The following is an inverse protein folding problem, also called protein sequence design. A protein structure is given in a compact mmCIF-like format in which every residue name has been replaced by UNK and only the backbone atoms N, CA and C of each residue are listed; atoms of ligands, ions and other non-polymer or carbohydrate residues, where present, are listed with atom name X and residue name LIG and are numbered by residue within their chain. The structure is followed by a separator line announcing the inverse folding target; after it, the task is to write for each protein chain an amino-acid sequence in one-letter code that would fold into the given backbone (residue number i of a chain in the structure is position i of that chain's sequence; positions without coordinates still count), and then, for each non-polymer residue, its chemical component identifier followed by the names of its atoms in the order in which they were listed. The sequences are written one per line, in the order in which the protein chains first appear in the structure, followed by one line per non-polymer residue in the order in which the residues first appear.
data_IF_621804778969
#
_entry.id   IF_621804778969
#
_cell.length_a   1.000
_cell.length_b   1.000
_cell.length_c   1.000
_cell.angle_alpha   90.00
_cell.angle_beta   90.00
_cell.angle_gamma   90.00
#
_symmetry.space_group_name_H-M   'P 1'
#
loop_
_entity.id
_entity.type
_entity.pdbx_description
1 polymer ?
#
# COMPACT_ATOMS: atom_id res chain seq x y z
N UNK A 1 2.21 1.91 -43.67
CA UNK A 1 2.90 1.87 -42.80
C UNK A 1 1.83 2.35 -41.24
N UNK A 2 1.59 1.19 -40.53
CA UNK A 2 0.72 1.21 -39.38
C UNK A 2 1.38 2.03 -38.28
N UNK A 3 1.06 3.23 -38.17
CA UNK A 3 1.25 3.63 -36.58
C UNK A 3 1.32 3.10 -35.45
N UNK A 4 1.68 2.10 -35.44
CA UNK A 4 1.39 1.25 -33.51
C UNK A 4 1.12 2.50 -32.89
N UNK A 5 -0.12 2.49 -32.20
CA UNK A 5 -0.27 3.54 -31.33
C UNK A 5 0.39 2.64 -29.97
N UNK A 6 0.68 3.90 -29.28
CA UNK A 6 1.63 2.86 -28.39
C UNK A 6 0.79 2.53 -26.97
N UNK A 7 0.81 1.23 -26.78
CA UNK A 7 -0.08 0.79 -25.67
C UNK A 7 0.35 1.29 -24.24
N UNK A 8 -0.16 1.94 -23.22
CA UNK A 8 -0.05 2.33 -22.52
C UNK A 8 -0.10 1.74 -21.25
N UNK A 9 0.55 1.01 -20.18
CA UNK A 9 0.16 -0.14 -18.99
C UNK A 9 0.10 0.95 -17.74
N UNK A 10 -0.70 0.62 -17.22
CA UNK A 10 -1.32 1.74 -15.61
C UNK A 10 -1.32 0.52 -14.72
N UNK A 11 -0.38 0.23 -13.59
CA UNK A 11 0.09 -0.69 -12.54
C UNK A 11 -0.31 -0.17 -10.82
N UNK A 12 -0.81 -0.75 -10.12
CA UNK A 12 -0.72 -0.48 -8.79
C UNK A 12 0.73 0.17 -8.20
N UNK A 13 1.52 -0.14 -8.74
CA UNK A 13 2.98 0.14 -9.00
C UNK A 13 3.34 1.90 -8.72
N UNK A 14 2.44 2.00 -10.44
CA UNK A 14 2.48 3.48 -10.30
C UNK A 14 2.07 4.03 -9.85
N UNK A 15 0.82 3.48 -8.98
CA UNK A 15 -0.35 4.97 -8.13
C UNK A 15 0.57 4.45 -6.68
N UNK A 16 1.12 3.82 -6.25
CA UNK A 16 1.71 3.56 -4.94
C UNK A 16 2.93 4.26 -4.58
N UNK A 17 3.53 4.65 -6.09
CA UNK A 17 4.70 5.44 -6.19
C UNK A 17 4.50 6.93 -6.27
N UNK A 18 2.97 7.58 -7.25
CA UNK A 18 2.55 8.61 -6.75
C UNK A 18 2.36 8.87 -5.78
N UNK A 19 1.97 7.99 -4.81
CA UNK A 19 1.75 8.27 -2.70
C UNK A 19 3.25 8.52 -2.34
N UNK A 20 3.73 7.92 -2.77
CA UNK A 20 5.44 7.98 -2.18
C UNK A 20 5.79 9.03 -2.55
N UNK A 21 5.92 9.43 -3.40
CA UNK A 21 6.46 10.80 -4.00
C UNK A 21 5.71 11.97 -3.58
N UNK A 22 4.31 11.93 -3.77
CA UNK A 22 3.11 13.04 -2.80
C UNK A 22 3.93 13.01 -1.29
N UNK A 23 4.33 11.79 -0.69
CA UNK A 23 4.49 12.10 0.50
C UNK A 23 6.02 12.99 0.51
N UNK A 24 7.32 12.30 -0.19
CA UNK A 24 8.44 12.58 -0.18
C UNK A 24 8.38 14.16 -0.77
N UNK A 25 7.52 14.74 -1.30
CA UNK A 25 7.46 16.15 -1.45
C UNK A 25 6.85 17.03 -0.51
N UNK A 26 5.74 16.35 -0.11
CA UNK A 26 5.43 17.23 1.23
C UNK A 26 6.00 17.47 2.64
N UNK A 27 7.26 16.37 2.82
CA UNK A 27 8.27 16.29 3.68
C UNK A 27 9.43 17.13 3.27
N UNK A 28 9.31 16.95 1.88
CA UNK A 28 10.66 18.24 1.51
C UNK A 28 10.29 19.53 1.77
N UNK A 29 9.20 20.06 1.28
CA UNK A 29 8.89 21.23 1.07
C UNK A 29 8.31 21.73 2.85
N UNK A 30 8.06 20.64 3.66
CA UNK A 30 8.32 21.03 5.12
C UNK A 30 9.62 21.35 5.52
N UNK A 31 10.52 20.54 4.98
CA UNK A 31 11.70 20.77 5.50
C UNK A 31 12.48 21.78 4.73
N UNK A 32 12.06 22.08 3.76
CA UNK A 32 12.57 23.53 3.23
C UNK A 32 12.02 24.90 3.76
N UNK A 33 10.83 24.66 4.83
CA UNK A 33 10.65 25.81 5.27
C UNK A 33 10.93 26.20 7.24
N UNK A 34 12.05 24.99 7.31
CA UNK A 34 12.60 25.32 8.31
C UNK A 34 14.40 25.10 8.18
N UNK A 35 14.77 25.13 6.88
CA UNK A 35 16.10 24.98 6.57
C UNK A 35 16.55 26.19 6.48
N UNK A 36 17.31 26.68 7.67
CA UNK A 36 17.87 27.58 8.05
C UNK A 36 19.51 28.10 7.22
N UNK A 37 19.95 27.11 6.67
CA UNK A 37 20.88 27.53 5.49
C UNK A 37 20.83 27.01 4.15
N UNK A 38 21.17 28.12 3.22
CA UNK A 38 21.02 28.42 2.17
C UNK A 38 21.34 26.62 1.05
N UNK A 39 22.50 26.53 1.35
CA UNK A 39 23.25 25.40 0.95
C UNK A 39 22.14 23.99 0.97
N UNK A 40 21.48 23.51 2.13
CA UNK A 40 20.29 22.77 2.01
C UNK A 40 19.48 23.10 1.37
N UNK A 41 18.82 24.40 1.13
CA UNK A 41 17.69 24.61 0.76
C UNK A 41 17.61 24.23 -1.00
N UNK A 42 19.13 24.88 -1.35
CA UNK A 42 19.53 24.21 -2.69
C UNK A 42 19.21 23.09 -3.06
N UNK A 43 19.67 22.15 -1.86
CA UNK A 43 19.86 20.25 -1.95
C UNK A 43 18.44 20.21 -2.00
N UNK A 44 17.49 20.78 -1.29
CA UNK A 44 16.01 20.36 -1.17
C UNK A 44 15.16 20.70 -2.36
N UNK A 45 15.69 21.91 -3.13
CA UNK A 45 15.22 22.43 -4.32
C UNK A 45 15.29 21.39 -5.48
N UNK A 46 16.19 20.78 -5.78
CA UNK A 46 16.76 19.95 -6.51
C UNK A 46 15.94 18.51 -6.05
N UNK A 47 16.35 18.06 -5.58
CA UNK A 47 15.41 16.85 -5.26
C UNK A 47 13.68 17.09 -5.11
N UNK A 48 13.12 18.31 -4.71
CA UNK A 48 11.94 18.68 -5.22
C UNK A 48 11.75 18.70 -7.06
N UNK A 49 12.63 19.15 -7.81
CA UNK A 49 12.42 19.20 -9.03
C UNK A 49 12.73 17.90 -9.60
N UNK A 50 13.35 17.09 -9.26
CA UNK A 50 13.21 15.82 -9.48
C UNK A 50 11.96 15.02 -9.36
N UNK A 51 11.43 15.00 -7.86
CA UNK A 51 10.14 14.20 -7.60
C UNK A 51 9.14 15.10 -8.46
N UNK A 52 9.11 16.40 -8.82
CA UNK A 52 7.91 17.04 -9.34
C UNK A 52 7.55 16.24 -11.17
N UNK A 53 9.00 16.32 -11.91
CA UNK A 53 9.06 16.25 -12.88
C UNK A 53 8.68 14.66 -12.78
N UNK A 54 8.79 13.57 -12.10
CA UNK A 54 8.41 12.03 -11.93
C UNK A 54 6.70 12.08 -11.82
N UNK A 55 6.32 13.16 -10.92
CA UNK A 55 4.96 13.31 -10.55
C UNK A 55 4.25 14.20 -11.83
N UNK A 56 4.90 14.61 -12.51
CA UNK A 56 4.20 15.08 -14.02
C UNK A 56 4.14 14.19 -15.06
N UNK A 57 4.97 13.24 -15.40
CA UNK A 57 5.13 12.32 -15.98
C UNK A 57 4.16 11.05 -15.73
N UNK A 58 3.67 11.06 -14.78
CA UNK A 58 2.61 9.70 -14.41
C UNK A 58 1.25 10.54 -14.51
N UNK A 59 1.46 11.50 -13.55
CA UNK A 59 -0.22 12.61 -14.25
C UNK A 59 -0.93 12.88 -15.59
N UNK A 60 0.46 12.69 -16.19
CA UNK A 60 0.40 12.72 -18.06
C UNK A 60 0.20 11.50 -18.13
N UNK A 61 0.35 10.01 -17.64
CA UNK A 61 -0.02 9.01 -18.16
C UNK A 61 -1.22 8.53 -17.65
N UNK A 62 -1.87 9.19 -16.02
CA UNK A 62 -3.04 9.13 -15.79
C UNK A 62 -4.64 10.13 -16.60
N UNK A 63 -3.92 11.43 -17.14
CA UNK A 63 -4.80 12.31 -17.71
C UNK A 63 -5.24 11.75 -19.59
N UNK A 64 -4.16 10.59 -19.72
CA UNK A 64 -4.31 10.03 -21.07
C UNK A 64 -4.89 8.98 -20.97
N UNK A 65 -5.19 8.21 -20.20
CA UNK A 65 -6.20 7.21 -19.04
C UNK A 65 -7.42 7.48 -18.82
N UNK A 66 -7.78 9.13 -18.57
CA UNK A 66 -9.08 9.49 -18.11
C UNK A 66 -9.36 8.93 -16.47
N UNK A 67 -8.00 8.74 -16.03
CA UNK A 67 -8.45 7.96 -15.20
C UNK A 67 -8.07 8.88 -13.68
N UNK A 68 -9.24 8.96 -13.02
CA UNK A 68 -8.99 10.07 -11.25
C UNK A 68 -8.82 9.34 -10.25
N UNK A 69 -7.70 9.47 -9.72
CA UNK A 69 -7.37 8.91 -8.41
C UNK A 69 -7.70 8.75 -7.21
N UNK A 70 -8.21 7.85 -6.78
CA UNK A 70 -9.15 8.39 -5.27
C UNK A 70 -8.18 7.60 -4.26
N UNK A 71 -8.06 8.64 -2.88
CA UNK A 71 -7.65 8.46 -2.01
C UNK A 71 -9.00 7.60 -0.47
N UNK A 72 -8.53 6.96 0.09
CA UNK A 72 -9.32 6.82 1.39
C UNK A 72 -9.21 8.01 2.41
N UNK A 73 -10.74 8.61 2.73
CA UNK A 73 -10.23 9.76 3.74
C UNK A 73 -10.15 11.10 3.36
N UNK A 74 -9.90 11.26 1.83
CA UNK A 74 -9.63 12.56 1.13
C UNK A 74 -10.32 13.70 1.68
N UNK A 75 -11.64 13.86 2.04
CA UNK A 75 -12.69 14.73 2.50
C UNK A 75 -12.51 15.20 3.39
N UNK A 76 -12.02 13.78 4.45
CA UNK A 76 -11.55 14.38 6.36
C UNK A 76 -10.13 15.03 6.26
N UNK A 77 -9.21 14.89 5.48
CA UNK A 77 -7.47 15.15 5.52
C UNK A 77 -7.75 16.29 4.56
N UNK A 78 -8.54 16.86 4.10
CA UNK A 78 -8.80 17.99 3.29
C UNK A 78 -9.41 19.13 4.29
N UNK A 79 -10.20 18.93 4.93
CA UNK A 79 -10.87 19.23 5.73
C UNK A 79 -10.17 19.69 7.40
N UNK A 80 -9.51 19.04 7.60
CA UNK A 80 -8.52 18.83 8.75
C UNK A 80 -7.24 19.69 7.70
N UNK A 81 -6.90 19.50 6.84
CA UNK A 81 -5.55 20.72 6.32
C UNK A 81 -6.23 21.83 6.38
N UNK A 82 -7.21 22.09 5.89
CA UNK A 82 -7.81 23.44 6.15
C UNK A 82 -8.07 24.26 7.08
N UNK A 83 -8.33 23.78 8.26
CA UNK A 83 -8.18 23.81 9.51
C UNK A 83 -6.89 23.98 10.57
N UNK A 84 -5.68 23.48 9.81
CA UNK A 84 -4.30 23.52 9.94
C UNK A 84 -4.08 24.43 9.54
N UNK A 85 -4.16 25.34 8.10
CA UNK A 85 -3.33 25.86 7.61
C UNK A 85 -4.25 27.37 7.85
N UNK A 86 -4.89 27.34 8.77
CA UNK A 86 -5.41 28.60 10.07
C UNK A 86 -4.30 29.40 10.61
N UNK A 87 -3.22 28.23 11.30
CA UNK A 87 -2.58 28.62 12.13
C UNK A 87 -1.13 29.25 11.65
N UNK A 88 -0.40 29.91 12.21
CA UNK A 88 0.82 30.35 12.02
C UNK A 88 1.55 29.04 12.10
N UNK A 89 2.98 28.91 11.13
CA UNK A 89 4.28 28.17 11.14
C UNK A 89 4.44 28.33 12.83
N UNK A 90 4.58 29.76 13.47
CA UNK A 90 4.83 28.89 14.78
C UNK A 90 4.04 28.89 15.78
N UNK A 91 2.96 28.47 15.65
CA UNK A 91 2.02 27.88 16.08
C UNK A 91 2.06 26.46 16.03
N UNK A 92 2.34 25.95 15.02
CA UNK A 92 2.34 24.41 14.58
C UNK A 92 3.60 24.09 15.14
N UNK A 93 4.70 24.59 15.23
CA UNK A 93 5.92 24.10 15.62
C UNK A 93 6.26 23.75 17.15
N UNK A 94 5.44 25.17 17.92
CA UNK A 94 5.06 24.78 19.31
C UNK A 94 3.87 23.49 20.12
N UNK A 95 3.28 23.34 18.56
CA UNK A 95 1.66 22.32 19.30
C UNK A 95 2.50 20.99 18.95
N UNK A 96 3.39 21.19 18.11
CA UNK A 96 4.52 19.73 17.51
C UNK A 96 5.45 19.48 18.72
N UNK A 97 6.17 20.50 19.70
CA UNK A 97 6.95 20.13 20.75
C UNK A 97 5.98 20.17 22.01
N UNK A 98 4.87 20.92 22.05
CA UNK A 98 4.70 20.55 23.30
C UNK A 98 3.24 19.14 23.78
N UNK A 99 3.05 18.76 22.13
CA UNK A 99 2.05 17.54 22.00
C UNK A 99 0.95 17.72 22.67
N UNK A 100 0.16 18.89 22.92
CA UNK A 100 -0.90 19.15 23.62
C UNK A 100 -1.98 20.36 22.66
N UNK A 101 -3.20 20.32 23.24
CA UNK A 101 -4.07 21.30 22.35
C UNK A 101 -4.46 20.78 21.36
N UNK A 102 -5.50 21.39 21.17
CA UNK A 102 -6.02 21.55 20.07
C UNK A 102 -5.68 21.27 18.22
N UNK A 103 -4.57 22.19 18.22
CA UNK A 103 -4.26 22.37 17.07
C UNK A 103 -3.50 21.20 16.75
N UNK A 104 -2.68 20.04 18.45
CA UNK A 104 -1.68 18.89 17.84
C UNK A 104 -2.87 18.01 17.51
N UNK A 105 -3.96 18.01 18.36
CA UNK A 105 -5.37 16.72 18.22
C UNK A 105 -5.57 17.26 16.44
N UNK A 106 -5.77 17.81 15.94
CA UNK A 106 -5.89 18.17 14.49
C UNK A 106 -4.96 17.57 13.63
N UNK A 107 -3.50 18.14 14.20
CA UNK A 107 -2.57 17.50 13.32
C UNK A 107 -1.88 16.18 13.52
N UNK A 108 -2.30 15.43 14.89
CA UNK A 108 -2.45 14.04 14.60
C UNK A 108 -3.85 13.03 14.09
N UNK A 109 -4.65 13.84 14.30
CA UNK A 109 -5.62 12.87 13.03
C UNK A 109 -5.53 12.74 11.92
N UNK A 110 -5.08 14.00 11.47
CA UNK A 110 -4.37 14.40 9.77
C UNK A 110 -3.46 13.04 9.63
N UNK A 111 -2.58 13.37 10.57
CA UNK A 111 -1.18 12.80 9.99
C UNK A 111 -1.17 10.76 10.86
N UNK A 112 -2.90 10.64 11.45
CA UNK A 112 -3.23 9.62 11.58
C UNK A 112 -3.78 8.68 9.61
N UNK A 113 -4.76 9.72 9.45
CA UNK A 113 -5.32 9.24 8.31
C UNK A 113 -3.80 9.25 7.08
N UNK A 114 -3.33 9.86 6.91
CA UNK A 114 -2.41 9.96 5.80
C UNK A 114 -1.21 8.78 6.23
N UNK A 115 -0.70 8.89 7.61
CA UNK A 115 0.36 7.42 7.67
C UNK A 115 -0.79 6.25 6.85
N UNK A 116 -1.68 5.77 7.73
CA UNK A 116 -3.20 5.06 6.80
C UNK A 116 -2.98 4.47 5.25
N UNK A 117 -3.16 5.80 4.77
CA UNK A 117 -3.03 5.88 3.12
C UNK A 117 -1.57 5.38 2.45
N UNK A 118 -0.47 5.51 2.96
CA UNK A 118 0.75 5.54 2.96
C UNK A 118 1.22 4.15 2.87
N UNK A 119 0.85 3.48 4.12
CA UNK A 119 0.64 2.44 4.30
C UNK A 119 0.10 1.15 3.70
N UNK A 120 -1.46 1.78 2.81
CA UNK A 120 -2.17 0.82 2.09
C UNK A 120 -2.20 1.01 0.95
N UNK A 121 -0.40 2.06 0.42
CA UNK A 121 -0.71 2.61 -1.06
C UNK A 121 -1.00 1.36 -2.27
N UNK A 122 -0.39 0.02 -1.98
CA UNK A 122 -0.71 -1.00 -2.90
C UNK A 122 -1.99 -1.12 -3.04
N UNK A 123 -2.82 -1.46 -1.98
CA UNK A 123 -4.31 -1.57 -1.63
C UNK A 123 -5.04 -0.33 -2.64
N UNK A 124 -4.34 0.87 -2.06
CA UNK A 124 -5.04 1.85 -3.11
C UNK A 124 -4.44 1.57 -4.58
N UNK A 125 -3.38 1.46 -5.03
CA UNK A 125 -3.33 0.99 -6.10
C UNK A 125 -4.34 -0.19 -6.72
N UNK A 126 -4.05 -0.64 -6.19
CA UNK A 126 -5.00 -2.08 -6.93
C UNK A 126 -6.52 -1.71 -6.94
N UNK A 127 -7.23 -0.56 -5.97
CA UNK A 127 -8.76 -0.59 -5.92
C UNK A 127 -9.20 0.70 -7.02
N UNK A 128 -8.07 1.40 -7.57
CA UNK A 128 -7.97 2.83 -8.28
C UNK A 128 -7.82 1.45 -9.39
N UNK A 129 -7.28 0.78 -9.95
CA UNK A 129 -7.25 0.19 -11.05
C UNK A 129 -8.74 -0.27 -11.12
N UNK A 130 -9.24 -1.15 -9.96
CA UNK A 130 -10.36 -1.86 -10.68
C UNK A 130 -11.53 -1.12 -10.25
N UNK A 131 -11.22 0.27 -10.24
CA UNK A 131 -12.61 1.38 -10.25
C UNK A 131 -12.88 1.34 -11.71
N UNK A 132 -11.83 1.41 -12.34
CA UNK A 132 -12.02 1.80 -13.81
C UNK A 132 -12.74 0.69 -14.94
N UNK A 133 -13.00 -0.58 -13.84
CA UNK A 133 -13.88 -1.03 -14.28
C UNK A 133 -14.93 -1.92 -13.81
N UNK A 134 -14.95 -0.90 -12.75
CA UNK A 134 -16.89 -0.29 -12.58
C UNK A 134 -17.74 0.74 -13.47
N UNK A 135 -18.82 0.41 -13.64
CA UNK A 135 -19.83 0.99 -14.66
C UNK A 135 -20.03 2.65 -14.04
N UNK A 136 -19.62 3.59 -14.78
CA UNK A 136 -19.75 5.39 -14.30
C UNK A 136 -20.71 5.35 -13.29
N UNK A 137 -21.40 4.86 -13.26
CA UNK A 137 -23.15 5.35 -12.12
C UNK A 137 -23.10 4.69 -11.02
N UNK A 138 -22.51 3.24 -10.76
CA UNK A 138 -21.85 2.45 -9.09
C UNK A 138 -20.28 2.87 -9.16
N UNK A 139 -19.46 3.53 -10.04
CA UNK A 139 -18.36 3.95 -9.81
C UNK A 139 -18.38 5.12 -8.96
N UNK A 140 -18.75 6.35 -9.28
CA UNK A 140 -19.23 7.86 -8.75
C UNK A 140 -19.94 6.97 -7.01
N UNK A 141 -20.49 6.25 -6.78
CA UNK A 141 -21.20 6.28 -5.58
C UNK A 141 -20.15 5.69 -4.84
N UNK A 142 -19.10 4.59 -5.49
CA UNK A 142 -18.03 4.03 -4.50
C UNK A 142 -17.25 5.42 -4.44
N UNK A 143 -17.02 5.86 -5.31
CA UNK A 143 -15.58 7.37 -5.27
C UNK A 143 -16.14 7.91 -3.98
N UNK A 144 -17.17 8.43 -4.36
CA UNK A 144 -17.86 9.25 -3.07
C UNK A 144 -17.47 8.50 -1.53
N UNK A 145 -18.16 7.19 -1.47
CA UNK A 145 -17.84 6.65 -0.05
C UNK A 145 -16.37 6.53 0.04
N UNK A 146 -15.22 6.17 -0.57
CA UNK A 146 -13.81 5.70 -0.10
C UNK A 146 -13.68 7.57 -0.29
N UNK A 147 -13.95 8.68 -0.66
CA UNK A 147 -12.93 9.95 -0.35
C UNK A 147 -13.52 10.36 1.07
N UNK A 148 -15.05 10.05 1.44
CA UNK A 148 -15.51 10.57 2.52
C UNK A 148 -14.74 9.32 3.33
N UNK A 149 -15.09 8.53 3.75
CA UNK A 149 -14.19 6.97 4.46
C UNK A 149 -15.23 6.77 4.98
N UNK A 150 -16.51 7.30 4.92
CA UNK A 150 -17.51 6.12 5.56
C UNK A 150 -18.21 6.04 4.31
N UNK A 151 -19.53 4.77 4.59
CA UNK A 151 -20.75 4.51 3.61
C UNK A 151 -21.77 6.17 4.10
N UNK A 152 -22.44 6.56 3.36
CA UNK A 152 -23.62 7.50 3.42
C UNK A 152 -24.66 6.58 4.51
N UNK A 153 -25.65 7.26 5.54
CA UNK A 153 -26.48 6.15 6.37
C UNK A 153 -27.60 5.59 5.99
N UNK A 154 -27.09 4.49 6.18
CA UNK A 154 -28.36 3.41 5.60
C UNK A 154 -27.79 2.52 4.59
N UNK A 155 -26.44 3.31 3.88
CA UNK A 155 -26.16 2.29 2.38
C UNK A 155 -25.11 1.60 3.00
N UNK A 156 -25.06 0.22 3.25
CA UNK A 156 -24.06 -1.05 3.69
C UNK A 156 -23.95 -1.16 2.52
N UNK A 157 -24.80 -1.53 1.72
CA UNK A 157 -24.97 -2.15 0.36
C UNK A 157 -24.94 -1.43 -1.05
N UNK A 158 -23.37 -1.92 -1.57
CA UNK A 158 -23.18 -1.37 -3.05
C UNK A 158 -23.71 -2.23 -3.84
N UNK A 159 -24.36 -1.92 -4.88
CA UNK A 159 -24.64 -2.34 -6.38
C UNK A 159 -23.54 -2.61 -6.94
N UNK A 160 -22.99 -3.83 -7.43
CA UNK A 160 -21.55 -3.98 -8.29
C UNK A 160 -22.59 -4.77 -9.91
N UNK A 161 -23.53 -4.30 -10.32
CA UNK A 161 -24.37 -4.97 -11.48
C UNK A 161 -23.08 -4.74 -12.73
N UNK A 162 -23.37 -5.88 -13.20
CA UNK A 162 -22.29 -5.66 -14.79
C UNK A 162 -20.61 -5.63 -14.68
N UNK A 163 -20.37 -6.28 -13.46
CA UNK A 163 -19.11 -6.76 -12.70
C UNK A 163 -18.85 -8.13 -12.62
N UNK A 164 -17.99 -8.45 -13.40
CA UNK A 164 -17.73 -10.01 -12.77
C UNK A 164 -17.50 -10.77 -10.96
N UNK A 165 -18.12 -11.59 -10.92
CA UNK A 165 -18.36 -12.03 -9.71
C UNK A 165 -16.60 -11.98 -8.79
N UNK A 166 -15.62 -12.28 -9.64
CA UNK A 166 -14.29 -12.13 -8.87
C UNK A 166 -13.58 -10.21 -8.55
N UNK A 167 -13.99 -10.06 -9.99
CA UNK A 167 -13.92 -8.15 -9.89
C UNK A 167 -14.67 -7.82 -8.40
N UNK A 168 -16.00 -8.15 -8.60
CA UNK A 168 -16.16 -8.13 -7.47
C UNK A 168 -16.35 -8.29 -5.74
N UNK A 169 -15.48 -9.47 -5.57
CA UNK A 169 -15.10 -10.31 -4.62
C UNK A 169 -13.74 -8.99 -4.28
N UNK A 170 -13.13 -9.17 -5.75
CA UNK A 170 -11.81 -8.44 -5.15
C UNK A 170 -11.84 -6.56 -4.37
N UNK A 171 -12.77 -6.13 -5.37
CA UNK A 171 -12.92 -4.78 -4.93
C UNK A 171 -13.55 -4.53 -3.36
N UNK A 172 -14.15 -5.60 -3.09
CA UNK A 172 -15.07 -5.46 -1.86
C UNK A 172 -13.94 -5.96 -0.70
N UNK A 173 -13.21 -7.05 -0.60
CA UNK A 173 -11.91 -7.31 -0.23
C UNK A 173 -10.90 -6.02 -0.03
N UNK A 174 -10.52 -4.96 -1.33
CA UNK A 174 -10.18 -4.00 -1.11
C UNK A 174 -10.60 -2.78 -0.18
N UNK A 175 -11.91 -2.37 -0.27
CA UNK A 175 -12.63 -1.89 0.50
C UNK A 175 -12.88 -1.84 2.18
N UNK A 176 -13.06 -2.83 2.40
CA UNK A 176 -12.52 -3.44 3.13
C UNK A 176 -11.10 -3.24 4.10
N UNK A 177 -9.84 -3.51 3.44
CA UNK A 177 -8.88 -3.25 3.76
C UNK A 177 -8.02 -1.81 3.66
N UNK A 178 -9.17 -0.60 2.84
CA UNK A 178 -8.75 0.67 2.92
C UNK A 178 -9.62 0.79 4.19
N UNK A 179 -10.10 0.23 4.88
CA UNK A 179 -10.92 0.84 6.01
C UNK A 179 -12.62 1.06 5.84
N UNK A 180 -13.11 0.63 4.72
CA UNK A 180 -14.91 0.88 4.32
C UNK A 180 -14.88 -0.91 3.89
N UNK A 181 -16.16 -0.63 5.13
CA UNK A 181 -16.97 -2.29 5.75
C UNK A 181 -18.42 -1.63 4.41
N UNK A 182 -18.35 -3.05 3.47
CA UNK A 182 -19.19 -3.24 2.53
C UNK A 182 -19.72 -4.41 2.45
N UNK A 183 -21.16 -3.93 2.23
CA UNK A 183 -21.72 -5.70 2.04
C UNK A 183 -21.42 -5.62 0.39
N UNK A 184 -21.19 -6.89 -0.25
CA UNK A 184 -21.26 -7.02 -1.59
C UNK A 184 -22.49 -7.76 -1.92
N UNK A 185 -23.54 -7.56 -2.27
CA UNK A 185 -25.21 -8.12 -2.70
C UNK A 185 -25.77 -9.04 -1.40
N UNK A 186 -25.53 -8.15 -0.33
CA UNK A 186 -25.73 -9.05 1.25
C UNK A 186 -24.55 -9.78 1.70
N UNK A 187 -23.92 -10.63 0.82
CA UNK A 187 -22.65 -11.11 1.40
C UNK A 187 -21.86 -10.66 2.42
N UNK A 188 -21.14 -11.21 3.75
CA UNK A 188 -19.90 -10.54 4.00
C UNK A 188 -18.69 -11.06 3.44
N UNK A 189 -17.95 -9.89 3.21
CA UNK A 189 -16.76 -10.45 3.07
C UNK A 189 -15.74 -10.86 3.63
N UNK A 190 -14.48 -11.81 3.24
CA UNK A 190 -13.72 -12.86 3.93
C UNK A 190 -13.19 -12.22 4.92
N UNK A 191 -13.07 -12.47 5.78
CA UNK A 191 -12.36 -12.21 7.64
C UNK A 191 -10.47 -12.67 6.93
N UNK A 192 -10.10 -11.23 7.26
CA UNK A 192 -8.73 -11.54 6.82
C UNK A 192 -7.85 -10.18 7.48
N UNK A 193 -6.82 -10.67 7.80
CA UNK A 193 -6.43 -9.81 9.21
C UNK A 193 -4.55 -9.72 8.66
N UNK A 194 -4.21 -8.25 8.81
CA UNK A 194 -3.33 -7.85 8.39
C UNK A 194 -2.11 -8.45 9.41
N UNK A 195 -0.96 -9.20 8.91
CA UNK A 195 -0.28 -9.41 9.40
C UNK A 195 1.51 -9.23 8.63
N UNK A 196 2.49 -9.15 9.08
CA UNK A 196 4.06 -8.24 8.53
C UNK A 196 4.69 -9.84 8.76
N UNK A 197 5.32 -9.61 7.53
CA UNK A 197 5.94 -11.42 7.26
C UNK A 197 7.53 -10.60 6.69
N UNK A 198 8.63 -10.64 6.54
CA UNK A 198 10.04 -10.19 6.51
C UNK A 198 9.88 -9.62 5.94
N UNK A 199 8.97 -8.22 7.16
CA UNK A 199 9.03 -6.49 6.62
C UNK A 199 7.89 -6.54 5.73
N UNK A 200 6.77 -7.30 5.09
CA UNK A 200 6.02 -7.14 3.73
C UNK A 200 4.85 -7.43 4.95
N UNK A 201 4.35 -6.39 4.64
CA UNK A 201 2.50 -6.33 5.05
C UNK A 201 2.18 -7.52 4.38
N UNK A 202 1.09 -8.09 4.25
CA UNK A 202 0.17 -9.06 4.01
C UNK A 202 -1.26 -9.26 4.72
N UNK A 203 -2.31 -10.02 4.56
CA UNK A 203 -3.40 -9.93 4.68
C UNK A 203 -3.93 -11.39 4.52
N UNK A 204 -3.92 -12.41 5.33
CA UNK A 204 -4.17 -13.66 5.57
C UNK A 204 -5.51 -14.17 6.06
N UNK A 205 -6.26 -15.01 6.32
CA UNK A 205 -6.91 -15.37 6.89
C UNK A 205 -6.82 -15.52 8.76
N UNK A 206 -7.91 -15.67 9.48
CA UNK A 206 -7.41 -15.27 10.85
C UNK A 206 -6.85 -16.91 11.46
N UNK A 207 -7.29 -17.83 10.49
CA UNK A 207 -6.36 -19.52 10.96
C UNK A 207 -4.94 -19.34 10.65
N UNK A 208 -4.73 -18.70 9.46
CA UNK A 208 -3.68 -18.85 8.86
C UNK A 208 -2.63 -18.02 10.33
N UNK A 209 -2.80 -17.15 10.77
CA UNK A 209 -1.87 -16.15 11.57
C UNK A 209 -0.97 -17.53 12.47
N UNK A 210 -1.69 -18.57 13.11
CA UNK A 210 -0.66 -19.37 13.75
C UNK A 210 0.18 -20.19 13.40
N UNK A 211 0.13 -20.23 12.58
CA UNK A 211 0.54 -21.50 11.41
C UNK A 211 2.18 -20.13 11.00
N UNK A 212 1.70 -19.29 10.29
CA UNK A 212 2.66 -18.08 9.75
C UNK A 212 3.68 -18.16 10.83
N UNK A 213 3.18 -18.12 12.26
CA UNK A 213 4.01 -17.23 13.33
C UNK A 213 5.08 -18.38 13.58
N UNK A 214 4.69 -19.75 13.37
CA UNK A 214 4.84 -20.74 13.88
C UNK A 214 6.24 -21.32 12.63
N UNK A 215 5.71 -21.16 11.89
CA UNK A 215 6.45 -21.25 9.98
C UNK A 215 7.87 -20.34 10.53
N UNK A 216 7.45 -18.90 10.20
CA UNK A 216 8.48 -18.46 10.68
C UNK A 216 9.44 -18.35 11.62
N UNK A 217 8.74 -18.85 12.67
CA UNK A 217 9.60 -18.85 14.15
C UNK A 217 10.92 -20.54 13.80
N UNK A 218 10.68 -22.07 12.79
CA UNK A 218 10.99 -22.67 12.40
C UNK A 218 11.91 -22.37 11.24
N UNK A 219 11.76 -21.71 10.65
CA UNK A 219 12.75 -20.73 9.73
C UNK A 219 13.88 -20.09 9.93
N UNK A 220 13.50 -19.32 10.97
CA UNK A 220 14.62 -18.36 11.90
C UNK A 220 15.76 -19.65 12.70
N UNK A 221 15.49 -20.72 13.36
CA UNK A 221 15.89 -21.25 13.86
C UNK A 221 16.70 -22.34 12.45
N UNK A 222 16.11 -22.52 12.03
CA UNK A 222 17.04 -23.14 10.78
C UNK A 222 17.95 -22.86 10.24
N UNK A 223 17.43 -21.05 10.15
CA UNK A 223 18.34 -20.50 8.94
C UNK A 223 19.58 -19.87 9.83
N UNK A 224 19.83 -19.90 11.29
CA UNK A 224 20.53 -19.94 12.48
C UNK A 224 21.75 -21.02 12.49
N UNK A 225 20.62 -22.24 12.09
CA UNK A 225 21.42 -23.56 12.39
C UNK A 225 22.46 -24.11 10.54
N UNK A 226 21.85 -23.74 9.45
CA UNK A 226 22.64 -23.33 8.67
C UNK A 226 23.67 -22.15 8.56
N UNK A 227 23.69 -21.29 8.80
CA UNK A 227 24.77 -20.24 8.93
C UNK A 227 25.85 -20.70 9.91
N UNK A 228 25.64 -21.61 10.95
CA UNK A 228 26.33 -21.92 11.75
C UNK A 228 27.24 -23.06 11.43
N UNK A 229 26.63 -23.97 10.94
CA UNK A 229 26.90 -24.92 9.71
C UNK A 229 28.03 -24.30 8.59
N UNK A 230 27.82 -23.45 7.75
CA UNK A 230 28.48 -23.03 6.81
C UNK A 230 29.60 -22.23 7.38
N UNK A 231 29.22 -21.80 8.62
CA UNK A 231 30.80 -20.17 9.05
C UNK A 231 31.72 -22.24 9.69
N UNK A 232 31.22 -23.36 10.12
CA UNK A 232 31.89 -24.24 10.39
C UNK A 232 32.79 -24.73 9.58
N UNK A 233 31.66 -25.25 7.99
CA UNK A 233 32.63 -25.77 6.93
C UNK A 233 33.65 -25.05 6.60
N UNK A 234 33.85 -23.54 6.76
CA UNK A 234 35.08 -22.59 6.16
C UNK A 234 36.49 -22.97 7.49
N UNK A 235 36.35 -23.48 8.35
CA UNK A 235 37.26 -23.87 9.36
C UNK A 235 37.74 -25.33 9.48
N UNK A 236 36.44 -26.16 9.12
CA UNK A 236 37.19 -27.57 9.08
C UNK A 236 36.18 -28.08 8.02
N UNK A 237 37.31 -29.22 7.52
CA UNK A 237 35.95 -30.66 6.01
C UNK A 237 35.17 -31.66 7.26
N UNK A 238 34.16 -31.12 6.86
CA UNK A 238 33.17 -31.83 7.12
C UNK A 238 32.91 -33.65 6.80
N UNK A 239 32.38 -34.37 7.46
CA UNK A 239 32.35 -35.44 7.36
C UNK A 239 31.20 -35.66 6.70
N UNK A 240 30.77 -36.92 6.22
CA UNK A 240 29.84 -37.41 5.12
C UNK A 240 28.51 -37.24 5.95
N UNK A 241 27.99 -37.51 7.70
CA UNK A 241 27.32 -37.29 8.17
C UNK A 241 26.35 -35.88 8.50
N UNK A 242 27.86 -34.92 8.72
CA UNK A 242 27.52 -33.11 8.47
C UNK A 242 26.96 -33.01 7.58
N UNK A 243 27.66 -33.36 6.25
CA UNK A 243 27.17 -33.27 4.77
C UNK A 243 25.82 -33.42 4.66
N UNK A 244 25.32 -34.51 5.02
CA UNK A 244 23.69 -35.13 5.13
C UNK A 244 22.84 -34.69 5.88
N UNK A 245 23.10 -33.99 7.13
CA UNK A 245 22.54 -33.45 8.06
C UNK A 245 22.65 -31.77 7.86
N UNK A 246 24.07 -30.76 6.68
CA UNK A 246 23.37 -29.71 6.31
C UNK A 246 22.67 -29.66 5.29
N UNK A 247 22.64 -30.56 4.54
CA UNK A 247 21.67 -30.78 2.92
C UNK A 247 20.76 -31.05 3.43
N UNK A 248 19.85 -31.63 4.83
CA UNK A 248 18.62 -31.86 5.03
C UNK A 248 18.64 -30.76 5.91
N UNK A 249 18.93 -29.86 6.54
CA UNK A 249 18.21 -28.93 7.03
C UNK A 249 18.22 -27.53 5.96
N UNK A 250 18.86 -27.32 4.85
CA UNK A 250 18.72 -26.89 3.86
C UNK A 250 17.45 -26.82 2.80
N UNK A 251 17.26 -28.62 2.71
CA UNK A 251 16.31 -29.09 2.23
C UNK A 251 14.57 -28.61 3.13
N UNK A 252 14.80 -28.89 4.14
CA UNK A 252 13.54 -28.71 5.28
C UNK A 252 13.11 -26.76 5.59
N UNK A 253 14.58 -25.76 5.40
CA UNK A 253 14.80 -24.71 5.04
C UNK A 253 13.77 -24.17 3.60
N UNK A 254 13.84 -24.99 2.93
CA UNK A 254 13.16 -24.96 1.05
C UNK A 254 11.63 -25.04 1.66
N UNK A 255 11.53 -26.15 2.18
CA UNK A 255 10.21 -26.56 2.36
C UNK A 255 8.84 -25.71 3.57
N UNK A 256 9.73 -25.19 4.49
CA UNK A 256 9.41 -24.17 5.04
C UNK A 256 8.82 -22.65 4.48
N UNK A 257 9.99 -22.65 3.29
CA UNK A 257 9.80 -21.28 2.52
C UNK A 257 8.40 -21.55 1.59
N UNK A 258 8.58 -22.85 1.02
CA UNK A 258 7.35 -23.10 0.08
C UNK A 258 5.93 -22.59 0.54
N UNK A 259 6.06 -23.49 2.05
CA UNK A 259 5.22 -23.60 2.97
C UNK A 259 4.21 -22.43 3.70
N UNK A 260 5.53 -21.10 3.47
CA UNK A 260 5.26 -19.98 4.10
C UNK A 260 4.65 -19.55 3.05
N UNK A 261 5.06 -19.17 1.52
CA UNK A 261 4.20 -19.06 0.18
C UNK A 261 3.19 -19.13 0.32
N UNK A 262 2.55 -20.69 0.38
CA UNK A 262 1.20 -20.86 0.38
C UNK A 262 0.08 -20.10 1.17
N UNK A 263 0.36 -20.47 2.75
CA UNK A 263 0.24 -19.67 3.77
C UNK A 263 -0.02 -18.32 3.59
N UNK A 264 0.61 -17.67 2.69
CA UNK A 264 1.13 -16.04 2.36
C UNK A 264 0.66 -15.68 1.27
N UNK A 265 -0.15 -16.93 0.38
CA UNK A 265 -0.85 -16.35 -1.25
C UNK A 265 -1.81 -15.21 -0.56
N UNK A 266 -1.63 -14.51 -1.40
CA UNK A 266 -2.67 -12.83 -0.52
C UNK A 266 -4.14 -13.81 -1.63
N UNK A 267 -5.32 -13.18 -1.29
CA UNK A 267 -6.52 -13.72 -1.89
C UNK A 267 -7.29 -13.20 -3.26
N UNK A 268 -5.64 -11.86 -3.58
CA UNK A 268 -6.12 -11.53 -4.90
C UNK A 268 -5.14 -11.57 -5.76
N UNK A 269 -3.83 -12.36 -5.81
CA UNK A 269 -3.09 -13.30 -6.16
C UNK A 269 -2.82 -13.84 -7.75
N UNK A 270 -3.93 -14.49 -7.87
CA UNK A 270 -4.22 -15.91 -8.39
C UNK A 270 -5.03 -15.46 -9.89
N UNK A 271 -5.90 -14.63 -9.73
CA UNK A 271 -6.90 -14.42 -10.57
C UNK A 271 -7.47 -13.11 -11.15
N UNK A 272 -6.92 -11.75 -10.17
CA UNK A 272 -7.70 -10.56 -11.12
C UNK A 272 -6.23 -9.70 -11.51
N UNK A 273 -6.21 -9.07 -12.85
CA UNK A 273 -4.99 -8.73 -13.45
C UNK A 273 -5.07 -7.08 -13.14
N UNK A 274 -4.53 -6.66 -11.87
CA UNK A 274 -4.67 -5.53 -11.69
C UNK A 274 -3.77 -4.53 -12.82
N UNK A 275 -4.34 -4.71 -14.04
CA UNK A 275 -3.58 -3.60 -14.86
C UNK A 275 -4.34 -3.11 -15.73
N UNK A 276 -4.15 -1.68 -16.34
CA UNK A 276 -4.85 -1.02 -16.83
C UNK A 276 -4.20 -0.99 -17.74
N UNK A 277 -4.58 -1.34 -19.29
CA UNK A 277 -4.13 -1.05 -20.37
C UNK A 277 -5.38 -0.19 -21.63
N UNK A 278 -4.40 1.03 -21.91
CA UNK A 278 -5.18 1.36 -23.26
C UNK A 278 -4.15 2.01 -24.22
N UNK A 279 -4.60 2.16 -25.48
CA UNK A 279 -4.07 2.89 -26.69
C UNK A 279 -4.33 4.60 -26.40
N UNK A 280 -3.20 5.50 -26.75
CA UNK A 280 -3.09 6.62 -26.75
C UNK A 280 -3.67 6.93 -27.77
N UNK A 281 -4.98 7.71 -27.96
CA UNK A 281 -5.53 8.22 -29.14
C UNK A 281 -4.56 9.88 -29.43
#
# INVERSE_FOLDING_TARGET
MTDKMAEIVITPRDIARILELNKQRAELIFRKSYANNASLSVTIDKELSIIEASLSSFNEKLKKARMELVFPNGEPITALSAQIDKHSHSAIAEALKTRSGELYSLLEQRGKLTKRNYEAREEIGKLNILLQHVGSRNREHIVKAIISGAMAEGETIVSFDGIDGKSQKALCVLLKRVGLEVLANGAKTPEEVEVTVANRKMWVPPDAVEAISINEQKMFELQKSIQLKNAERQIKTFSEEEEQAFASAQKQYLELLKEKDALCADSLSGDTEFVYKFFAT
#
